data_IF_281330563785
#
_entry.id   IF_281330563785
#
_cell.length_a   1.000
_cell.length_b   1.000
_cell.length_c   1.000
_cell.angle_alpha   90.00
_cell.angle_beta   90.00
_cell.angle_gamma   90.00
#
_symmetry.space_group_name_H-M   'P 1'
#
loop_
_entity.id
_entity.type
_entity.pdbx_description
1 polymer ?
#
# COMPACT_ATOMS: atom_id res chain seq x y z
N UNK A 1 22.05 0.73 -15.88
CA UNK A 1 21.38 -0.25 -14.88
C UNK A 1 19.99 -0.68 -15.06
N UNK A 2 19.83 0.10 -15.97
CA UNK A 2 18.00 -0.28 -16.53
C UNK A 2 17.42 -1.55 -17.05
N UNK A 3 19.13 -2.13 -18.15
CA UNK A 3 18.84 -3.32 -18.83
C UNK A 3 18.99 -4.42 -18.19
N UNK A 4 20.23 -4.68 -17.41
CA UNK A 4 20.10 -5.89 -16.34
C UNK A 4 19.20 -6.05 -15.50
N UNK A 5 18.38 -5.05 -15.06
CA UNK A 5 16.94 -5.25 -14.18
C UNK A 5 15.82 -5.90 -14.90
N UNK A 6 15.69 -4.93 -16.46
CA UNK A 6 14.89 -5.65 -17.07
C UNK A 6 15.11 -6.97 -17.34
N UNK A 7 16.13 -6.97 -17.88
CA UNK A 7 16.40 -8.97 -17.93
C UNK A 7 16.22 -9.90 -17.19
N UNK A 8 16.82 -9.40 -15.64
CA UNK A 8 16.49 -9.83 -14.71
C UNK A 8 15.13 -10.31 -14.23
N UNK A 9 14.58 -9.06 -14.37
CA UNK A 9 12.84 -9.64 -14.00
C UNK A 9 12.26 -10.55 -14.91
N UNK A 10 12.32 -10.29 -16.46
CA UNK A 10 12.19 -11.25 -17.78
C UNK A 10 12.13 -12.61 -16.99
N UNK A 11 13.48 -12.95 -16.75
CA UNK A 11 14.39 -13.95 -16.35
C UNK A 11 13.21 -14.83 -14.87
N UNK A 12 13.12 -13.76 -13.93
CA UNK A 12 12.40 -14.22 -12.63
C UNK A 12 10.94 -14.47 -12.68
N UNK A 13 10.48 -13.56 -13.83
CA UNK A 13 9.15 -13.60 -14.21
C UNK A 13 8.33 -14.89 -14.59
N UNK A 14 9.41 -15.41 -15.40
CA UNK A 14 9.35 -16.69 -16.70
C UNK A 14 9.27 -17.84 -15.66
N UNK A 15 10.54 -17.89 -14.73
CA UNK A 15 10.99 -19.34 -13.95
C UNK A 15 9.58 -19.11 -13.10
N UNK A 16 9.35 -17.97 -12.34
CA UNK A 16 8.56 -17.98 -11.26
C UNK A 16 6.96 -18.75 -11.87
N UNK A 17 6.49 -17.68 -13.35
CA UNK A 17 5.29 -18.21 -13.85
C UNK A 17 5.59 -20.23 -14.17
N UNK A 18 6.08 -20.61 -14.71
CA UNK A 18 6.55 -21.95 -15.05
C UNK A 18 6.36 -23.01 -13.99
N UNK A 19 6.41 -22.65 -12.76
CA UNK A 19 5.88 -23.13 -11.55
C UNK A 19 4.41 -23.04 -10.81
N UNK A 20 3.88 -21.86 -11.19
CA UNK A 20 2.84 -21.44 -9.79
C UNK A 20 1.97 -20.80 -11.35
N UNK A 21 1.95 -20.27 -12.26
CA UNK A 21 1.10 -20.18 -13.48
C UNK A 21 1.45 -18.22 -13.50
N UNK A 22 0.84 -17.74 -14.51
CA UNK A 22 1.05 -16.20 -15.00
C UNK A 22 -0.21 -15.83 -14.58
N UNK A 23 -1.15 -16.01 -13.64
CA UNK A 23 -2.03 -15.16 -13.52
C UNK A 23 -1.87 -14.01 -12.40
N UNK A 24 -2.53 -13.37 -12.60
CA UNK A 24 -2.56 -11.91 -11.76
C UNK A 24 -2.96 -12.63 -10.36
N UNK A 25 -1.90 -11.82 -9.48
CA UNK A 25 -1.74 -12.06 -7.81
C UNK A 25 -3.31 -12.15 -6.91
N UNK A 26 -4.38 -11.28 -7.55
CA UNK A 26 -5.45 -10.42 -7.13
C UNK A 26 -6.58 -10.98 -8.51
N UNK A 27 -6.12 -11.96 -9.30
CA UNK A 27 -7.30 -12.47 -10.76
C UNK A 27 -7.19 -11.22 -11.15
N UNK A 28 -8.11 -11.58 -12.11
CA UNK A 28 -8.80 -10.49 -13.30
C UNK A 28 -10.08 -9.66 -12.63
N UNK A 29 -9.65 -8.13 -12.31
CA UNK A 29 -11.01 -7.53 -11.81
C UNK A 29 -11.31 -6.87 -13.07
N UNK A 30 -12.42 -7.28 -13.37
CA UNK A 30 -13.70 -6.75 -14.52
C UNK A 30 -14.31 -5.65 -13.99
N UNK A 31 -14.04 -4.92 -14.28
CA UNK A 31 -15.22 -3.69 -13.85
C UNK A 31 -14.72 -2.55 -14.77
N UNK A 32 -15.89 -2.01 -15.81
CA UNK A 32 -15.48 -0.98 -16.63
C UNK A 32 -14.95 0.38 -16.23
N UNK A 33 -14.33 1.27 -16.60
CA UNK A 33 -14.25 2.23 -15.93
C UNK A 33 -15.21 3.12 -16.62
N UNK A 34 -15.14 4.15 -15.25
CA UNK A 34 -16.77 4.94 -15.77
C UNK A 34 -15.92 6.44 -15.26
N UNK A 35 -16.35 7.46 -17.01
CA UNK A 35 -15.49 9.02 -15.84
C UNK A 35 -16.64 9.57 -15.04
N UNK A 36 -17.80 9.73 -14.75
CA UNK A 36 -18.64 9.61 -13.44
C UNK A 36 -18.10 9.63 -12.08
N UNK A 37 -16.93 8.44 -11.77
CA UNK A 37 -16.35 8.09 -10.71
C UNK A 37 -14.88 9.06 -10.35
N UNK A 38 -14.69 9.59 -11.55
CA UNK A 38 -13.85 10.62 -11.23
C UNK A 38 -13.37 11.02 -9.80
N UNK A 39 -14.67 12.26 -9.73
CA UNK A 39 -14.30 13.14 -8.56
C UNK A 39 -14.03 11.98 -7.19
N UNK A 40 -14.36 10.66 -6.94
CA UNK A 40 -14.56 9.89 -6.06
C UNK A 40 -12.93 9.77 -5.74
N UNK A 41 -12.44 9.32 -7.10
CA UNK A 41 -10.92 8.60 -6.65
C UNK A 41 -10.17 9.65 -6.64
N UNK A 42 -10.12 11.18 -6.83
CA UNK A 42 -10.03 12.30 -6.35
C UNK A 42 -9.66 12.31 -5.23
N UNK A 43 -10.69 12.04 -4.24
CA UNK A 43 -10.94 12.19 -2.94
C UNK A 43 -10.39 11.47 -2.39
N UNK A 44 -10.47 10.20 -3.17
CA UNK A 44 -9.45 9.06 -2.49
C UNK A 44 -7.88 9.50 -2.78
N UNK A 45 -7.73 10.04 -3.65
CA UNK A 45 -6.22 10.44 -3.77
C UNK A 45 -5.60 11.31 -2.33
N UNK A 46 -6.95 12.23 -2.39
CA UNK A 46 -6.12 13.43 -1.51
C UNK A 46 -6.42 12.58 0.08
N UNK A 47 -7.21 11.82 0.41
CA UNK A 47 -6.92 10.87 1.53
C UNK A 47 -5.82 10.36 1.86
N UNK A 48 -5.47 9.39 0.88
CA UNK A 48 -4.20 8.57 0.51
C UNK A 48 -3.16 9.39 0.88
N UNK A 49 -3.09 10.55 0.26
CA UNK A 49 -2.42 11.75 0.36
C UNK A 49 -1.57 11.81 1.77
N UNK A 50 -3.08 11.97 2.53
CA UNK A 50 -2.53 12.47 4.21
C UNK A 50 -1.95 11.26 4.51
N UNK A 51 -2.29 10.07 4.46
CA UNK A 51 -1.75 8.98 5.23
C UNK A 51 -0.64 8.78 4.28
N UNK A 52 0.22 9.27 3.06
CA UNK A 52 1.24 8.79 2.88
C UNK A 52 2.20 9.62 3.78
N UNK A 53 1.72 10.87 3.90
CA UNK A 53 2.48 11.63 5.03
C UNK A 53 2.25 10.63 6.44
N UNK A 54 1.21 10.09 6.78
CA UNK A 54 1.24 9.96 8.04
C UNK A 54 2.29 8.55 8.86
N UNK A 55 2.02 7.67 7.48
CA UNK A 55 2.78 6.09 7.48
C UNK A 55 3.94 6.39 7.71
N UNK A 56 5.02 7.46 6.56
CA UNK A 56 6.50 7.33 6.96
C UNK A 56 6.46 7.93 8.54
N UNK A 57 5.91 9.30 8.68
CA UNK A 57 6.37 9.44 9.73
C UNK A 57 6.15 8.79 10.89
N UNK A 58 4.99 8.01 11.59
CA UNK A 58 4.92 7.02 12.78
C UNK A 58 5.94 5.95 12.19
N UNK A 59 6.27 5.47 10.94
CA UNK A 59 7.53 4.08 11.06
C UNK A 59 8.62 5.15 11.36
N UNK A 60 8.89 6.57 10.90
CA UNK A 60 10.43 6.89 11.49
C UNK A 60 10.06 7.41 12.72
N UNK A 61 9.33 8.05 13.36
CA UNK A 61 9.13 8.41 14.79
C UNK A 61 9.39 6.91 15.74
N UNK A 62 8.47 6.20 15.46
CA UNK A 62 8.66 4.72 16.31
C UNK A 62 10.59 4.67 16.07
N UNK A 63 11.16 4.27 14.81
CA UNK A 63 12.47 3.83 14.58
C UNK A 63 13.24 4.50 15.77
N UNK A 64 13.13 5.85 15.62
CA UNK A 64 13.82 6.47 16.30
C UNK A 64 13.95 6.79 17.98
N UNK A 65 12.77 6.17 17.99
CA UNK A 65 11.84 6.14 19.73
C UNK A 65 12.90 4.55 19.55
N UNK A 66 12.88 3.69 19.04
CA UNK A 66 13.60 2.57 19.82
C UNK A 66 15.55 2.69 19.44
N UNK A 67 16.06 3.87 18.74
CA UNK A 67 17.43 3.31 18.35
C UNK A 67 18.11 4.33 19.73
N UNK A 68 17.12 5.60 20.28
CA UNK A 68 17.34 5.96 21.71
C UNK A 68 17.02 5.02 22.75
N UNK A 69 16.40 3.36 22.80
CA UNK A 69 16.36 2.28 24.13
C UNK A 69 17.70 2.20 24.16
N UNK A 70 18.13 2.56 25.51
CA UNK A 70 19.81 1.92 26.01
C UNK A 70 19.76 0.45 26.25
N UNK A 71 19.48 -0.47 25.17
CA UNK A 71 19.27 -1.69 25.39
C UNK A 71 20.18 -2.85 24.22
N UNK A 72 20.53 -3.77 24.25
CA UNK A 72 21.01 -4.57 23.06
C UNK A 72 20.39 -4.45 22.31
N UNK A 73 20.98 -4.14 20.76
CA UNK A 73 20.26 -4.21 19.60
C UNK A 73 19.66 -5.42 19.36
N UNK A 74 19.71 -6.94 20.16
CA UNK A 74 19.35 -7.99 19.45
C UNK A 74 17.93 -8.28 20.35
N UNK A 75 17.56 -7.16 21.19
CA UNK A 75 16.29 -7.25 21.90
C UNK A 75 15.03 -6.32 21.18
N UNK A 76 15.64 -5.42 20.84
CA UNK A 76 14.73 -4.53 20.00
C UNK A 76 13.27 -4.78 19.63
N UNK A 77 13.86 -5.44 18.56
CA UNK A 77 12.95 -6.52 17.33
C UNK A 77 11.96 -7.18 18.36
N UNK A 78 12.39 -8.14 19.31
CA UNK A 78 11.39 -9.16 20.21
C UNK A 78 10.64 -8.08 20.72
N UNK A 79 10.91 -7.12 21.44
CA UNK A 79 10.17 -5.85 22.19
C UNK A 79 8.91 -5.78 21.06
N UNK A 80 9.19 -5.00 19.77
CA UNK A 80 8.54 -4.72 18.68
C UNK A 80 7.76 -5.70 18.37
N UNK A 81 8.09 -6.83 17.84
CA UNK A 81 7.79 -8.06 17.45
C UNK A 81 6.47 -8.33 18.34
N UNK A 82 6.65 -8.32 19.81
CA UNK A 82 5.67 -8.93 21.07
C UNK A 82 4.79 -7.90 20.95
N UNK A 83 4.98 -6.38 20.79
CA UNK A 83 3.77 -5.19 20.98
C UNK A 83 2.85 -5.48 19.56
N UNK A 84 3.80 -5.86 18.30
CA UNK A 84 2.86 -6.02 17.16
C UNK A 84 1.89 -7.57 17.27
N UNK A 85 2.65 -8.60 17.73
CA UNK A 85 1.60 -9.66 18.18
C UNK A 85 0.47 -9.39 18.93
N UNK A 86 0.46 -8.55 20.36
CA UNK A 86 -0.45 -8.46 20.94
C UNK A 86 -1.34 -7.21 19.99
N UNK A 87 -1.26 -6.79 19.01
CA UNK A 87 -2.19 -5.57 18.02
C UNK A 87 -3.08 -6.91 17.77
N UNK A 88 -2.02 -7.65 17.12
CA UNK A 88 -2.30 -8.99 15.75
C UNK A 88 -3.20 -9.77 16.41
N UNK A 89 -3.68 -10.15 18.10
CA UNK A 89 -4.70 -10.40 18.96
C UNK A 89 -5.59 -10.21 18.33
N UNK A 90 -6.34 -8.78 18.83
CA UNK A 90 -7.02 -8.08 18.54
C UNK A 90 -7.64 -7.80 17.16
N UNK A 91 -6.55 -7.72 16.64
CA UNK A 91 -6.91 -7.68 14.77
C UNK A 91 -5.80 -8.36 13.88
N UNK A 92 -6.74 -9.44 13.67
CA UNK A 92 -5.71 -10.38 12.93
C UNK A 92 -5.12 -10.17 11.88
N UNK A 93 -6.27 -9.55 11.19
CA UNK A 93 -5.88 -8.94 9.63
C UNK A 93 -4.50 -8.06 9.56
N UNK A 94 -3.93 -7.47 10.42
CA UNK A 94 -2.49 -7.00 10.48
C UNK A 94 -1.20 -7.51 10.69
N UNK A 95 -1.56 -9.38 10.49
CA UNK A 95 -0.42 -10.10 10.81
C UNK A 95 0.11 -10.70 8.88
N UNK A 96 1.18 -10.46 9.11
CA UNK A 96 1.74 -10.91 7.98
C UNK A 96 2.26 -9.60 6.58
N UNK A 97 1.16 -10.07 5.24
CA UNK A 97 1.36 -8.82 4.36
C UNK A 97 -0.06 -8.49 3.83
N UNK A 98 -0.95 -9.15 4.15
CA UNK A 98 -2.16 -8.90 4.11
C UNK A 98 -2.96 -9.36 2.72
N UNK A 99 -2.20 -9.81 2.00
CA UNK A 99 -2.82 -10.26 0.48
C UNK A 99 -4.81 -10.90 0.62
N UNK A 100 -4.24 -11.77 1.31
CA UNK A 100 -6.06 -12.58 1.57
C UNK A 100 -6.83 -11.72 1.90
N UNK A 101 -6.68 -10.73 2.62
CA UNK A 101 -8.00 -9.89 3.03
C UNK A 101 -7.72 -8.60 2.17
N UNK A 102 -6.87 -8.25 1.49
CA UNK A 102 -7.09 -7.64 0.10
C UNK A 102 -7.92 -8.04 -1.09
N UNK A 103 -7.62 -9.37 -1.05
CA UNK A 103 -8.86 -10.25 -2.13
C UNK A 103 -9.79 -10.04 -1.89
N UNK A 104 -10.24 -10.51 -0.74
CA UNK A 104 -11.35 -10.27 0.24
C UNK A 104 -12.29 -9.26 -0.01
N UNK A 105 -11.36 -7.99 -0.06
CA UNK A 105 -12.13 -6.63 -0.01
C UNK A 105 -12.17 -6.68 -1.38
N UNK A 106 -11.36 -6.85 -2.77
CA UNK A 106 -11.91 -6.77 -4.43
C UNK A 106 -13.09 -7.26 -4.47
N UNK A 107 -12.98 -8.99 -4.20
CA UNK A 107 -14.41 -9.60 -4.08
C UNK A 107 -15.49 -8.90 -3.58
N UNK A 108 -15.39 -7.97 -2.91
CA UNK A 108 -16.51 -7.64 -2.35
C UNK A 108 -17.33 -8.74 -0.95
N UNK A 109 -16.46 -9.18 -0.30
CA UNK A 109 -16.76 -10.23 0.54
C UNK A 109 -16.31 -9.96 1.92
N UNK A 110 -16.66 -8.56 1.99
CA UNK A 110 -17.18 -8.04 3.24
C UNK A 110 -17.61 -8.64 4.66
N UNK A 111 -18.50 -9.50 4.48
CA UNK A 111 -19.07 -10.61 5.49
C UNK A 111 -17.73 -11.37 6.38
N UNK A 112 -16.93 -11.72 6.04
CA UNK A 112 -15.79 -12.73 6.26
C UNK A 112 -14.93 -12.00 7.10
N UNK A 113 -14.72 -10.49 7.00
CA UNK A 113 -13.97 -10.07 8.47
C UNK A 113 -14.85 -10.41 9.69
N UNK A 114 -13.73 -10.38 10.90
CA UNK A 114 -14.01 -10.38 12.16
C UNK A 114 -14.68 -8.90 12.49
N UNK A 115 -15.75 -8.75 13.04
CA UNK A 115 -16.28 -7.41 13.00
C UNK A 115 -16.18 -7.27 14.75
N UNK A 116 -16.20 -8.10 15.77
CA UNK A 116 -16.31 -7.76 17.39
C UNK A 116 -17.03 -7.08 17.63
N UNK A 117 -18.36 -7.17 17.24
CA UNK A 117 -19.69 -6.39 17.63
C UNK A 117 -19.82 -4.76 16.78
N UNK A 118 -18.74 -4.37 16.49
CA UNK A 118 -18.43 -3.13 15.73
C UNK A 118 -19.14 -3.02 14.29
N UNK A 119 -19.26 -1.62 13.79
CA UNK A 119 -20.05 -1.61 12.53
C UNK A 119 -18.75 -2.20 11.43
N UNK A 120 -19.38 -2.55 10.50
CA UNK A 120 -17.72 -3.40 9.85
C UNK A 120 -17.68 -1.50 9.16
N UNK A 121 -18.00 -0.43 8.40
CA UNK A 121 -17.54 0.47 8.49
C UNK A 121 -16.49 1.24 9.09
N UNK A 122 -16.62 1.12 10.70
CA UNK A 122 -15.56 1.31 11.87
C UNK A 122 -14.21 0.91 11.61
N UNK A 123 -14.36 -0.89 11.57
CA UNK A 123 -13.63 -1.75 11.23
C UNK A 123 -12.34 -1.05 9.88
N UNK A 124 -12.94 -0.88 9.12
CA UNK A 124 -12.59 -0.34 7.60
C UNK A 124 -11.71 0.91 7.75
N UNK A 125 -12.42 1.70 8.60
CA UNK A 125 -11.48 3.30 9.24
C UNK A 125 -10.40 3.13 9.70
N UNK A 126 -10.35 2.28 10.75
CA UNK A 126 -9.29 1.55 12.27
C UNK A 126 -8.14 0.99 11.09
N UNK A 127 -8.68 0.46 10.66
CA UNK A 127 -7.50 -0.12 10.25
C UNK A 127 -6.07 0.36 9.41
N UNK A 128 -6.50 1.06 8.81
CA UNK A 128 -5.30 1.75 8.21
C UNK A 128 -4.14 2.25 9.04
N UNK A 129 -5.04 2.81 10.30
CA UNK A 129 -3.76 2.96 11.71
C UNK A 129 -3.29 1.90 12.00
N UNK A 130 -3.93 0.98 12.84
CA UNK A 130 -3.39 -0.12 13.18
C UNK A 130 -2.34 -0.96 12.16
N UNK A 131 -2.86 -0.80 10.91
CA UNK A 131 -1.59 -1.14 10.41
C UNK A 131 -0.35 -0.61 10.41
N UNK A 132 -0.66 0.82 10.20
CA UNK A 132 0.76 1.70 10.06
C UNK A 132 1.39 1.27 11.67
N UNK A 133 0.59 1.31 12.76
CA UNK A 133 1.46 1.35 13.93
C UNK A 133 2.07 -0.60 14.04
N UNK A 134 1.37 -1.48 13.82
CA UNK A 134 2.07 -2.80 13.79
C UNK A 134 3.12 -2.79 13.00
N UNK A 135 3.32 -1.61 11.93
CA UNK A 135 4.49 -2.36 10.93
C UNK A 135 5.48 -1.77 11.08
N UNK A 136 4.96 -0.22 11.96
CA UNK A 136 5.92 0.62 12.73
C UNK A 136 6.71 0.01 13.83
N UNK A 137 6.14 -0.52 14.58
CA UNK A 137 6.80 -1.60 15.68
C UNK A 137 7.52 -2.95 15.37
N UNK A 138 6.83 -3.41 14.15
CA UNK A 138 7.56 -4.57 13.73
C UNK A 138 8.71 -4.31 12.84
N UNK A 139 9.12 -3.20 12.12
CA UNK A 139 10.12 -3.22 10.82
C UNK A 139 10.75 -1.67 11.88
N UNK A 140 10.42 -0.32 12.57
CA UNK A 140 10.91 0.71 13.17
C UNK A 140 11.55 -0.11 14.08
N UNK A 141 11.27 -0.99 15.03
CA UNK A 141 12.37 -1.91 16.01
C UNK A 141 13.43 -2.23 15.96
N UNK A 142 14.02 -2.54 14.43
CA UNK A 142 14.98 -3.01 13.78
C UNK A 142 14.50 -4.53 13.46
N UNK A 143 13.42 -4.98 13.25
CA UNK A 143 13.23 -6.15 12.76
C UNK A 143 13.03 -6.34 11.06
N UNK A 144 13.31 -7.66 10.53
CA UNK A 144 13.21 -7.67 9.14
C UNK A 144 12.09 -7.47 8.60
N UNK A 145 11.36 -6.83 7.56
CA UNK A 145 10.15 -6.53 6.97
C UNK A 145 10.40 -5.85 5.56
N UNK A 146 8.82 -6.21 5.06
CA UNK A 146 9.04 -5.04 3.65
C UNK A 146 8.11 -3.89 4.06
N UNK A 147 7.97 -2.80 3.63
CA UNK A 147 7.14 -1.33 3.78
C UNK A 147 5.88 -1.35 2.64
N UNK A 148 6.25 -2.17 1.49
CA UNK A 148 5.12 -2.25 0.39
C UNK A 148 4.14 -2.88 0.40
N UNK A 149 4.31 -4.10 0.86
CA UNK A 149 2.33 -4.72 1.51
C UNK A 149 1.92 -3.84 2.56
N UNK A 150 2.14 -3.95 3.31
CA UNK A 150 1.91 -2.65 4.52
C UNK A 150 0.86 -1.62 3.83
N UNK A 151 1.50 -0.25 3.27
CA UNK A 151 1.55 0.49 2.29
C UNK A 151 -0.08 0.17 1.37
N UNK A 152 0.03 -1.08 0.81
CA UNK A 152 -1.26 -1.64 -0.62
C UNK A 152 -2.28 -2.33 0.67
N UNK A 153 -2.02 -2.51 1.65
CA UNK A 153 -2.89 -2.68 2.63
C UNK A 153 -3.92 -1.32 3.65
N UNK A 154 -2.90 -0.56 4.04
CA UNK A 154 -3.22 0.89 4.39
C UNK A 154 -4.31 1.50 3.25
N UNK A 155 -3.72 1.74 2.05
CA UNK A 155 -4.50 2.52 0.70
C UNK A 155 -5.79 1.26 0.31
N UNK A 156 -5.72 0.32 0.62
CA UNK A 156 -7.18 -1.22 0.16
C UNK A 156 -7.83 -0.58 1.40
N UNK A 157 -7.33 -0.69 2.57
CA UNK A 157 -8.72 -0.37 3.43
C UNK A 157 -9.09 0.96 3.36
N UNK A 158 -8.46 1.95 3.09
CA UNK A 158 -8.63 2.93 2.97
C UNK A 158 -10.17 3.51 1.78
N UNK A 159 -9.32 2.91 0.55
CA UNK A 159 -10.38 2.82 -0.51
C UNK A 159 -11.65 1.76 -0.41
N UNK A 160 -11.95 0.66 0.67
CA UNK A 160 -13.16 0.28 0.46
C UNK A 160 -14.31 1.03 1.60
N UNK A 161 -13.36 1.80 2.34
CA UNK A 161 -13.94 2.62 3.54
C UNK A 161 -14.84 3.93 2.73
N UNK A 162 -13.83 4.54 1.55
CA UNK A 162 -14.38 5.75 0.58
C UNK A 162 -15.53 5.21 0.59
N UNK A 163 -15.03 3.90 -0.55
CA UNK A 163 -16.07 3.42 -1.58
C UNK A 163 -17.27 2.77 -1.12
N UNK A 164 -17.67 2.05 0.55
CA UNK A 164 -18.58 2.08 0.92
C UNK A 164 -19.53 3.84 1.33
N UNK A 165 -19.01 4.28 1.89
CA UNK A 165 -19.62 5.94 2.05
C UNK A 165 -20.48 6.49 0.59
N UNK A 166 -19.48 6.19 -0.39
CA UNK A 166 -19.65 6.52 -1.78
C UNK A 166 -20.51 5.95 -2.15
N UNK A 167 -20.78 4.89 -2.24
CA UNK A 167 -21.90 3.92 -2.39
C UNK A 167 -23.28 4.17 -1.29
N UNK A 168 -23.19 4.69 -0.44
CA UNK A 168 -24.22 4.97 0.62
C UNK A 168 -24.93 6.47 0.25
N UNK A 169 -24.05 7.24 -0.47
CA UNK A 169 -24.71 8.30 -1.05
C UNK A 169 -24.70 8.89 -2.42
N UNK A 170 -23.92 8.19 -3.38
CA UNK A 170 -24.36 7.54 -4.73
C UNK A 170 -24.30 6.51 -4.92
N UNK A 171 -25.12 5.79 -4.94
CA UNK A 171 -25.30 4.53 -5.35
C UNK A 171 -25.80 3.99 -6.69
N UNK A 172 -25.92 4.97 -7.38
CA UNK A 172 -26.38 4.96 -8.82
C UNK A 172 -24.87 4.75 -9.30
N UNK A 173 -23.97 5.67 -8.64
CA UNK A 173 -22.72 6.03 -9.65
C UNK A 173 -21.77 5.13 -9.32
N UNK A 174 -21.86 4.64 -8.14
CA UNK A 174 -20.63 3.69 -7.16
C UNK A 174 -21.63 2.69 -6.78
N UNK A 175 -22.08 1.58 -7.73
CA UNK A 175 -22.29 0.56 -6.74
C UNK A 175 -21.69 -0.61 -5.87
N UNK A 176 -21.92 -1.31 -5.63
CA UNK A 176 -21.47 -2.24 -4.24
C UNK A 176 -20.27 -3.27 -5.56
N UNK A 177 -20.56 -3.76 -5.95
CA UNK A 177 -19.62 -4.34 -7.48
C UNK A 177 -18.42 -3.21 -7.89
N UNK A 178 -18.79 -2.12 -7.54
CA UNK A 178 -17.55 -0.94 -8.05
C UNK A 178 -16.57 -0.75 -6.69
N UNK A 179 -16.60 -1.42 -5.83
CA UNK A 179 -16.22 -0.76 -4.35
C UNK A 179 -14.60 -1.36 -4.39
N UNK A 180 -14.54 -2.58 -5.00
CA UNK A 180 -13.32 -3.55 -5.19
C UNK A 180 -12.47 -2.63 -6.36
N UNK A 181 -13.08 -1.76 -7.22
CA UNK A 181 -12.24 -0.46 -7.97
C UNK A 181 -11.28 0.65 -6.98
N UNK A 182 -12.33 0.78 -6.23
CA UNK A 182 -11.63 1.86 -4.93
C UNK A 182 -10.46 1.00 -3.94
N UNK A 183 -10.97 0.10 -3.60
CA UNK A 183 -9.89 -0.61 -2.84
C UNK A 183 -8.52 -0.87 -3.56
N UNK A 184 -8.63 -0.93 -5.01
CA UNK A 184 -7.11 -1.28 -5.98
C UNK A 184 -6.56 0.08 -6.31
N UNK A 185 -7.42 1.22 -6.54
CA UNK A 185 -7.03 2.37 -6.79
C UNK A 185 -6.17 2.90 -5.51
N UNK A 186 -6.90 2.70 -4.25
CA UNK A 186 -6.34 3.09 -2.97
C UNK A 186 -4.98 2.55 -2.79
N UNK A 187 -5.28 1.41 -2.91
CA UNK A 187 -3.95 0.90 -2.92
C UNK A 187 -2.34 1.02 -3.80
N UNK A 188 -2.54 1.63 -4.89
CA UNK A 188 -1.41 2.60 -5.44
C UNK A 188 -1.80 3.77 -5.32
N UNK A 189 -2.59 4.47 -5.07
CA UNK A 189 -2.74 6.15 -4.47
C UNK A 189 -2.01 5.80 -3.41
N UNK A 190 -2.17 5.13 -2.16
CA UNK A 190 -1.08 5.23 -1.20
C UNK A 190 0.24 4.99 -1.49
N UNK A 191 0.97 4.21 -1.70
CA UNK A 191 1.93 3.15 -1.91
C UNK A 191 2.87 3.86 -2.93
N UNK A 192 1.94 4.31 -3.77
CA UNK A 192 2.53 5.17 -5.08
C UNK A 192 3.29 6.32 -4.04
N UNK A 193 2.31 6.91 -3.98
CA UNK A 193 2.74 8.74 -3.12
C UNK A 193 3.63 8.34 -1.63
N UNK A 194 3.68 7.22 -1.26
CA UNK A 194 4.88 7.33 0.10
C UNK A 194 5.93 6.62 -0.34
N UNK A 195 5.88 5.93 -0.97
CA UNK A 195 7.04 4.76 -1.95
C UNK A 195 8.12 6.27 -2.72
N UNK A 196 7.31 7.24 -3.23
CA UNK A 196 8.09 8.40 -4.54
C UNK A 196 8.40 7.21 -5.61
N UNK A 197 7.07 6.76 -6.21
CA UNK A 197 7.42 5.38 -7.34
C UNK A 197 6.16 5.25 -8.08
N UNK A 198 5.60 6.09 -8.52
CA UNK A 198 4.06 6.45 -8.87
C UNK A 198 3.81 5.46 -10.51
N UNK A 199 4.71 5.49 -11.15
CA UNK A 199 5.17 5.03 -12.58
C UNK A 199 5.10 3.26 -12.25
N UNK A 200 5.98 2.78 -11.13
CA UNK A 200 6.60 1.43 -11.40
C UNK A 200 5.38 1.20 -10.45
N UNK A 201 4.87 1.73 -9.36
CA UNK A 201 3.65 1.18 -8.95
C UNK A 201 2.04 0.93 -9.08
N UNK A 202 2.12 1.71 -10.34
CA UNK A 202 0.90 1.92 -11.48
C UNK A 202 0.90 0.85 -12.11
N UNK A 203 2.33 0.35 -12.65
CA UNK A 203 2.34 -0.80 -13.72
C UNK A 203 2.23 -2.44 -12.84
N UNK A 204 3.27 -2.12 -11.47
CA UNK A 204 2.38 -3.03 -10.50
C UNK A 204 0.79 -3.53 -10.08
N UNK A 205 0.26 -2.44 -9.83
CA UNK A 205 -1.10 -2.60 -9.47
C UNK A 205 -1.92 -3.20 -10.79
N UNK A 206 -1.74 -3.04 -11.99
CA UNK A 206 -2.07 -3.27 -13.04
C UNK A 206 -2.03 -5.16 -13.10
N UNK A 207 -0.51 -5.19 -13.50
CA UNK A 207 -0.18 -6.64 -13.37
C UNK A 207 -0.68 -7.74 -12.41
N UNK A 208 -0.76 -6.90 -11.20
CA UNK A 208 -0.80 -8.19 -10.13
C UNK A 208 -3.18 -7.62 -9.88
N UNK A 209 -3.50 -6.85 -10.38
CA UNK A 209 -5.04 -6.97 -10.65
C UNK A 209 -5.67 -7.29 -11.77
N UNK A 210 -4.94 -7.40 -13.12
CA UNK A 210 -4.99 -7.62 -14.40
C UNK A 210 -6.44 -6.77 -15.01
N UNK A 211 -6.00 -5.20 -14.68
CA UNK A 211 -7.14 -4.21 -14.48
C UNK A 211 -6.39 -3.15 -15.23
N UNK A 212 -6.42 -3.15 -16.46
CA UNK A 212 -5.99 -2.59 -17.28
C UNK A 212 -7.20 -0.84 -17.53
N UNK A 213 -8.54 -1.09 -17.43
CA UNK A 213 -9.11 -0.39 -17.38
C UNK A 213 -9.34 0.52 -16.47
N UNK A 214 -8.57 0.57 -15.54
CA UNK A 214 -8.55 1.18 -14.25
C UNK A 214 -7.75 2.39 -14.31
N UNK A 215 -6.34 2.17 -15.47
CA UNK A 215 -5.38 2.71 -15.47
C UNK A 215 -5.72 4.54 -15.47
N UNK A 216 -7.01 4.73 -15.95
CA UNK A 216 -7.07 7.10 -15.96
C UNK A 216 -7.56 6.53 -14.19
N UNK A 217 -8.34 5.86 -13.60
CA UNK A 217 -8.42 5.74 -11.82
C UNK A 217 -7.16 6.03 -11.19
N UNK A 218 -6.36 5.21 -11.37
CA UNK A 218 -4.81 5.03 -10.87
C UNK A 218 -4.17 5.82 -10.94
N UNK A 219 -4.02 6.66 -12.07
CA UNK A 219 -3.13 7.87 -12.42
C UNK A 219 -3.57 9.54 -11.94
N UNK A 220 -4.81 9.25 -11.91
CA UNK A 220 -5.09 10.55 -11.39
C UNK A 220 -4.97 10.62 -9.27
N UNK A 221 -5.87 9.01 -9.26
CA UNK A 221 -5.34 9.32 -8.00
C UNK A 221 -3.98 9.10 -7.45
N UNK A 222 -3.19 8.59 -7.55
CA UNK A 222 -1.61 8.40 -7.51
C UNK A 222 -0.91 9.87 -7.76
N UNK A 223 -1.53 10.50 -9.06
CA UNK A 223 -0.72 12.03 -9.22
C UNK A 223 -1.43 13.11 -7.72
N UNK A 224 -2.30 12.78 -7.13
CA UNK A 224 -2.90 14.02 -6.33
C UNK A 224 -2.26 13.51 -5.20
N UNK A 225 -2.78 12.08 -4.76
CA UNK A 225 -1.78 11.45 -3.31
C UNK A 225 -0.44 11.83 -3.38
N UNK A 226 0.34 11.94 -4.73
CA UNK A 226 1.89 12.32 -4.41
C UNK A 226 2.18 13.37 -4.66
N UNK A 227 1.06 14.35 -5.12
CA UNK A 227 1.33 16.12 -4.67
C UNK A 227 0.94 16.56 -3.56
N UNK A 228 -0.23 15.74 -3.02
CA UNK A 228 -0.50 16.11 -1.16
C UNK A 228 0.67 15.91 -0.04
N UNK A 229 1.58 14.46 -0.97
CA UNK A 229 2.58 13.90 0.27
C UNK A 229 3.79 14.29 0.36
N UNK A 230 4.05 15.79 -0.41
CA UNK A 230 5.08 16.71 -0.95
C UNK A 230 6.62 15.57 -0.81
N UNK A 231 7.62 15.88 -0.13
CA UNK A 231 8.83 15.22 -0.13
C UNK A 231 8.65 14.01 1.00
N UNK A 232 7.55 13.96 1.66
CA UNK A 232 7.61 12.69 2.62
C UNK A 232 7.59 11.17 1.81
N UNK A 233 8.70 10.29 2.29
CA UNK A 233 8.62 9.61 1.94
C UNK A 233 9.65 8.41 3.02
N UNK A 234 8.62 7.40 2.62
CA UNK A 234 9.19 6.01 3.23
C UNK A 234 10.56 5.33 3.47
N UNK A 235 11.64 6.00 2.49
CA UNK A 235 12.47 5.87 1.82
C UNK A 235 13.45 7.13 1.94
N UNK A 236 13.85 7.22 3.30
CA UNK A 236 14.45 8.58 3.25
C UNK A 236 15.71 8.51 2.82
N UNK A 237 16.82 7.11 2.26
CA UNK A 237 17.85 7.14 1.88
C UNK A 237 18.05 7.12 0.55
N UNK A 238 16.63 7.08 -0.03
CA UNK A 238 16.22 7.51 -1.73
C UNK A 238 17.00 9.07 -2.33
N UNK A 239 17.84 9.02 -3.25
CA UNK A 239 18.22 10.08 -3.27
C UNK A 239 17.32 10.62 -4.82
N UNK A 240 17.63 12.18 -4.56
CA UNK A 240 16.37 12.39 -5.79
C UNK A 240 16.74 12.42 -6.88
N UNK A 241 18.32 12.85 -7.23
CA UNK A 241 18.84 12.32 -8.54
C UNK A 241 19.61 11.39 -8.64
N UNK A 242 20.42 10.58 -10.09
CA UNK A 242 21.19 10.23 -9.86
C UNK A 242 22.57 10.61 -9.85
N UNK A 243 22.96 11.50 -10.05
CA UNK A 243 23.97 12.00 -10.08
C UNK A 243 24.31 11.94 -7.99
N UNK A 244 23.50 12.08 -7.77
CA UNK A 244 23.68 12.32 -6.28
C UNK A 244 23.61 10.98 -5.51
N UNK A 245 24.14 9.71 -6.40
CA UNK A 245 23.98 8.68 -5.88
C UNK A 245 25.15 8.19 -5.88
N UNK A 246 25.56 7.67 -4.45
CA UNK A 246 27.60 7.29 -4.35
C UNK A 246 27.45 5.91 -5.55
N UNK A 247 26.92 5.43 -5.94
CA UNK A 247 27.23 4.75 -6.98
C UNK A 247 27.71 4.81 -8.59
N UNK A 248 27.54 6.66 -8.52
CA UNK A 248 27.63 6.79 -10.09
C UNK A 248 28.70 8.11 -9.70
N UNK A 249 29.56 8.52 -8.70
CA UNK A 249 30.67 9.51 -8.29
C UNK A 249 31.39 9.84 -9.73
N UNK A 250 31.58 8.74 -10.51
CA UNK A 250 32.80 9.01 -11.31
C UNK A 250 32.16 9.08 -12.78
N UNK A 251 30.94 8.86 -12.78
CA UNK A 251 30.58 8.80 -14.04
C UNK A 251 30.07 10.37 -14.88
N UNK A 252 29.68 11.43 -13.88
CA UNK A 252 29.27 12.29 -14.21
C UNK A 252 30.49 13.90 -14.59
N UNK A 253 31.39 13.33 -13.79
CA UNK A 253 32.81 14.16 -13.77
C UNK A 253 33.55 14.38 -14.84
N UNK A 254 33.57 13.78 -15.85
CA UNK A 254 33.95 13.73 -17.20
C UNK A 254 33.81 15.30 -17.92
#
# INVERSE_FOLDING_TARGET
MIYPAIVASAIGYSIFGSFVGFEPIFGFYKSPFNPLRLPFYIILGVVCGYLAIVYPKTFYYVKERFSKLNINNIYKPAIGAFISGLISLIFPEVIGVGYGWIQLLIDGKFSVLPTFGLPLLLIFLIMPFVKIIATAFTIGSGGSGGVFAPGMFIGAFTGVSLGIIFHYFFPTIVSNYNIGAFVIVGMLALFGASGKVPIAVTLMVVEMTGSLQLLPALMIAVSISYLISGSTTIYKSQVNTQKDSPAHFGEFNI
#
